data_IF_689065958529
#
_entry.id   IF_689065958529
#
_cell.length_a   1.000
_cell.length_b   1.000
_cell.length_c   1.000
_cell.angle_alpha   90.00
_cell.angle_beta   90.00
_cell.angle_gamma   90.00
#
_symmetry.space_group_name_H-M   'P 1'
#
loop_
_entity.id
_entity.type
_entity.pdbx_description
1 polymer ?
#
# COMPACT_ATOMS: atom_id res chain seq x y z
N UNK A 1 21.39 3.53 -33.56
CA UNK A 1 21.90 3.31 -32.29
C UNK A 1 20.89 4.02 -31.18
N UNK A 2 20.24 2.76 -31.05
CA UNK A 2 19.02 3.29 -30.53
C UNK A 2 19.20 2.89 -28.86
N UNK A 3 19.00 3.83 -27.99
CA UNK A 3 19.33 3.68 -26.48
C UNK A 3 17.90 2.83 -26.15
N UNK A 4 18.29 1.35 -25.80
CA UNK A 4 17.51 0.68 -25.46
C UNK A 4 17.01 1.32 -23.78
N UNK A 5 16.35 1.97 -24.06
CA UNK A 5 15.55 2.35 -22.17
C UNK A 5 15.42 0.80 -21.90
N UNK A 6 16.54 1.15 -20.87
CA UNK A 6 16.62 0.43 -19.34
C UNK A 6 15.32 0.37 -18.68
N UNK A 7 14.58 -0.69 -18.93
CA UNK A 7 13.22 -0.78 -18.48
C UNK A 7 13.89 -1.28 -17.10
N UNK A 8 13.34 -0.25 -15.92
CA UNK A 8 13.86 -0.60 -14.53
C UNK A 8 12.61 -1.37 -14.06
N UNK A 9 13.39 -2.71 -13.76
CA UNK A 9 12.65 -3.91 -13.46
C UNK A 9 12.13 -3.70 -12.07
N UNK A 10 12.70 -2.80 -11.28
CA UNK A 10 12.55 -2.90 -9.25
C UNK A 10 11.41 -2.20 -9.32
N UNK A 11 10.58 -1.99 -9.83
CA UNK A 11 9.19 -0.90 -9.56
C UNK A 11 8.23 -2.35 -9.54
N UNK A 12 7.88 -3.26 -10.26
CA UNK A 12 7.01 -4.22 -9.79
C UNK A 12 7.24 -5.15 -8.75
N UNK A 13 6.43 -5.31 -8.41
CA UNK A 13 6.73 -6.61 -7.35
C UNK A 13 6.75 -7.56 -7.95
N UNK A 14 7.59 -8.82 -7.61
CA UNK A 14 7.88 -9.73 -7.96
C UNK A 14 6.52 -10.87 -6.85
N UNK A 15 6.08 -10.47 -6.23
CA UNK A 15 5.37 -11.54 -5.30
C UNK A 15 4.59 -10.58 -4.48
N UNK A 16 3.45 -11.42 -4.09
CA UNK A 16 1.92 -10.58 -3.55
C UNK A 16 2.60 -9.89 -1.95
N UNK A 17 3.58 -10.65 -1.21
CA UNK A 17 3.94 -10.24 0.06
C UNK A 17 4.28 -8.66 -0.27
N UNK A 18 5.75 -8.67 -1.26
CA UNK A 18 6.06 -7.44 -1.71
C UNK A 18 5.22 -6.48 -2.54
N UNK A 19 4.62 -6.88 -3.03
CA UNK A 19 3.52 -5.93 -3.57
C UNK A 19 2.89 -5.32 -2.14
N UNK A 20 2.20 -5.84 -1.53
CA UNK A 20 1.49 -5.65 -0.32
C UNK A 20 1.99 -4.13 0.69
N UNK A 21 3.86 -4.50 1.14
CA UNK A 21 4.69 -4.17 1.71
C UNK A 21 4.53 -2.49 1.41
N UNK A 22 5.12 -2.71 -0.38
CA UNK A 22 4.95 -1.18 -1.05
C UNK A 22 3.89 -0.60 -0.53
N UNK A 23 2.86 -1.31 -1.02
CA UNK A 23 1.37 -0.40 -0.80
C UNK A 23 1.12 0.08 0.67
N UNK A 24 1.31 -0.67 2.08
CA UNK A 24 1.37 -0.51 3.22
C UNK A 24 2.24 1.41 3.18
N UNK A 25 4.02 1.02 2.52
CA UNK A 25 4.42 2.59 2.60
C UNK A 25 3.42 3.25 2.19
N UNK A 26 3.22 3.16 1.17
CA UNK A 26 2.23 4.21 0.05
C UNK A 26 0.70 5.15 1.38
N UNK A 27 0.32 4.04 1.42
CA UNK A 27 -0.49 4.36 2.46
C UNK A 27 0.04 4.95 3.70
N UNK A 28 1.42 4.66 4.58
CA UNK A 28 1.49 5.61 5.12
C UNK A 28 2.28 7.04 4.80
N UNK A 29 2.24 6.96 3.45
CA UNK A 29 3.18 8.76 2.94
C UNK A 29 1.37 9.25 2.80
N UNK A 30 0.43 8.89 2.50
CA UNK A 30 -0.76 9.13 1.98
C UNK A 30 -1.65 9.56 3.22
N UNK A 31 -1.60 8.70 4.68
CA UNK A 31 -1.70 9.20 5.64
C UNK A 31 -1.53 10.54 6.77
N UNK A 32 0.10 11.01 6.04
CA UNK A 32 0.57 12.19 6.83
C UNK A 32 0.30 12.96 6.06
N UNK A 33 -0.30 12.51 4.68
CA UNK A 33 -0.96 14.17 4.13
C UNK A 33 -2.53 14.69 4.79
N UNK A 34 -2.94 13.61 4.57
CA UNK A 34 -4.67 13.49 5.11
C UNK A 34 -4.44 13.77 6.81
N UNK A 35 -3.27 13.73 7.87
CA UNK A 35 -3.42 14.24 8.90
C UNK A 35 -2.76 16.18 8.56
N UNK A 36 -2.53 16.40 7.70
CA UNK A 36 -1.84 18.04 7.46
C UNK A 36 -3.72 18.68 7.13
N UNK A 37 -4.81 18.05 6.30
CA UNK A 37 -6.05 18.92 6.22
C UNK A 37 -6.82 19.06 7.30
N UNK A 38 -7.41 20.05 8.08
CA UNK A 38 -8.05 20.46 8.83
C UNK A 38 -9.48 18.98 9.37
N UNK A 39 -10.35 18.77 7.94
CA UNK A 39 -11.23 18.21 7.43
C UNK A 39 -10.95 16.64 7.30
N UNK A 40 -9.20 16.05 7.32
CA UNK A 40 -8.76 14.90 6.76
C UNK A 40 -9.30 13.91 8.15
N UNK A 41 -9.34 14.55 9.32
CA UNK A 41 -9.65 13.25 10.49
C UNK A 41 -9.97 11.68 10.06
N UNK A 42 -10.91 11.86 9.15
CA UNK A 42 -12.28 10.30 9.39
C UNK A 42 -11.19 9.63 7.88
N UNK A 43 -10.60 10.50 6.97
CA UNK A 43 -9.56 9.58 5.89
C UNK A 43 -8.36 8.75 6.51
N UNK A 44 -8.05 9.96 7.14
CA UNK A 44 -6.32 9.35 8.02
C UNK A 44 -7.17 8.58 9.21
N UNK A 45 -8.20 8.35 9.55
CA UNK A 45 -8.97 7.01 10.21
C UNK A 45 -8.73 5.71 9.67
N UNK A 46 -9.16 5.81 8.56
CA UNK A 46 -9.52 4.78 7.54
C UNK A 46 -8.58 4.35 6.89
N UNK A 47 -7.49 4.88 6.58
CA UNK A 47 -6.24 4.59 6.16
C UNK A 47 -5.05 3.79 7.15
N UNK A 48 -5.57 4.58 8.53
CA UNK A 48 -4.44 3.86 9.36
C UNK A 48 -5.00 2.57 9.53
N UNK A 49 -6.61 2.16 9.65
CA UNK A 49 -7.00 1.43 9.67
C UNK A 49 -6.49 0.06 9.03
N UNK A 50 -6.65 0.44 7.29
CA UNK A 50 -6.89 -0.47 6.17
C UNK A 50 -4.47 -0.99 6.37
N UNK A 51 -4.08 0.10 6.89
CA UNK A 51 -2.17 -0.23 7.19
C UNK A 51 -2.68 -1.25 7.99
N UNK A 52 -2.99 -1.21 9.73
CA UNK A 52 -3.02 -2.07 10.24
C UNK A 52 -3.56 -3.81 10.07
N UNK A 53 -4.69 -3.23 9.17
CA UNK A 53 -4.97 -4.61 8.62
C UNK A 53 -4.26 -5.51 7.88
N UNK A 54 -3.27 -4.56 7.05
CA UNK A 54 -2.42 -5.17 6.02
C UNK A 54 -1.38 -5.95 6.56
N UNK A 55 -0.86 -4.94 8.11
CA UNK A 55 0.06 -5.80 8.62
C UNK A 55 -0.37 -6.81 9.21
N UNK A 56 -1.68 -6.94 9.86
CA UNK A 56 -1.98 -8.29 10.07
C UNK A 56 -2.01 -9.66 9.35
N UNK A 57 -2.47 -9.19 8.32
CA UNK A 57 -2.79 -9.75 6.88
C UNK A 57 -1.48 -10.93 6.93
N UNK A 58 -0.67 -9.55 6.47
CA UNK A 58 0.73 -10.37 6.07
C UNK A 58 1.17 -11.67 7.57
N UNK A 59 0.87 -11.21 8.43
CA UNK A 59 1.96 -11.82 10.08
C UNK A 59 0.81 -12.97 10.00
N UNK A 60 -0.27 -13.49 9.21
CA UNK A 60 -1.16 -14.17 9.38
C UNK A 60 -0.98 -15.11 8.41
N UNK A 61 -0.29 -14.97 7.39
CA UNK A 61 0.26 -15.88 6.00
C UNK A 61 -1.03 -16.76 5.47
N UNK A 62 -2.47 -15.75 5.31
CA UNK A 62 -3.41 -15.96 4.95
C UNK A 62 -3.34 -15.47 3.66
N UNK A 63 -3.46 -15.73 2.27
CA UNK A 63 -3.34 -15.05 1.33
C UNK A 63 -4.56 -15.13 0.73
N UNK A 64 -6.18 -15.44 1.14
CA UNK A 64 -6.86 -14.57 0.94
C UNK A 64 -7.21 -13.10 2.07
N UNK A 65 -6.71 -13.40 2.77
CA UNK A 65 -6.87 -12.19 3.38
C UNK A 65 -6.37 -11.01 3.08
N UNK A 66 -4.53 -11.24 2.22
CA UNK A 66 -3.31 -10.96 2.48
C UNK A 66 -4.27 -10.07 0.67
N UNK A 67 -4.61 -10.63 -0.16
CA UNK A 67 -5.67 -10.34 -1.28
C UNK A 67 -6.57 -8.98 -1.12
N UNK A 68 -7.05 -9.45 -0.18
CA UNK A 68 -8.41 -8.97 -0.05
C UNK A 68 -7.94 -6.87 0.80
N UNK A 69 -6.67 -7.11 1.95
CA UNK A 69 -6.11 -5.89 2.40
C UNK A 69 -5.83 -5.16 1.51
N UNK A 70 -4.91 -6.12 0.30
CA UNK A 70 -4.17 -5.47 -0.54
C UNK A 70 -5.55 -4.61 -1.50
N UNK A 71 -6.41 -5.17 -1.70
CA UNK A 71 -7.19 -4.12 -2.82
C UNK A 71 -7.89 -3.00 -2.02
N UNK A 72 -8.02 -3.04 -0.31
CA UNK A 72 -8.09 -1.96 0.10
C UNK A 72 -7.15 -0.99 -0.05
N UNK A 73 -5.77 -1.32 0.75
CA UNK A 73 -5.19 -0.10 0.37
C UNK A 73 -4.80 0.29 -0.54
N UNK A 74 -4.81 -0.19 -2.06
CA UNK A 74 -4.67 0.42 -3.34
C UNK A 74 -5.84 1.40 -3.49
N UNK A 75 -7.08 1.13 -3.22
CA UNK A 75 -8.16 1.99 -2.77
C UNK A 75 -8.05 3.10 -2.27
N UNK A 76 -7.27 3.39 -1.43
CA UNK A 76 -7.31 4.68 -0.74
C UNK A 76 -6.70 5.71 -1.48
N UNK A 77 -7.39 7.05 -1.83
CA UNK A 77 -6.92 8.15 -2.84
C UNK A 77 -6.66 9.24 -1.52
#
# INVERSE_FOLDING_TARGET
MDKVEEINDNDTPNNLPEAMEKQIERNRELLEIYKTIPTGGFGATMIAHDIREGIAALASGDVIRILRSYASLKGNE
#
